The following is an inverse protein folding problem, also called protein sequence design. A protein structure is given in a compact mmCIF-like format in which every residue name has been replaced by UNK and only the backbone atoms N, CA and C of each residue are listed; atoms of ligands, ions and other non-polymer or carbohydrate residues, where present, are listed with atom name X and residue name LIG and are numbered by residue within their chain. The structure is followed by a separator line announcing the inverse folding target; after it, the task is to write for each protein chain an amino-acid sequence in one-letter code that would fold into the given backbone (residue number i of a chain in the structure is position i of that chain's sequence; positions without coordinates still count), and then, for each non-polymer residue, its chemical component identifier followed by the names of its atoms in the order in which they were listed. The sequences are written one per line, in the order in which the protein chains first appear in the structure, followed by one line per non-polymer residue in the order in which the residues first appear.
data_IF_581586005100
#
_entry.id   IF_581586005100
#
_cell.length_a   1.000
_cell.length_b   1.000
_cell.length_c   1.000
_cell.angle_alpha   90.00
_cell.angle_beta   90.00
_cell.angle_gamma   90.00
#
_symmetry.space_group_name_H-M   'P 1'
#
loop_
_entity.id
_entity.type
_entity.pdbx_description
1 polymer ?
#
# COMPACT_ATOMS: atom_id res chain seq x y z
N UNK A 1 -11.66 -44.23 34.41
CA UNK A 1 -10.31 -43.45 34.49
C UNK A 1 -10.49 -42.40 33.59
N UNK A 2 -10.14 -41.12 34.03
CA UNK A 2 -10.47 -39.87 34.21
C UNK A 2 -9.32 -39.44 33.08
N UNK A 3 -10.12 -38.83 32.04
CA UNK A 3 -9.95 -38.80 30.35
C UNK A 3 -9.11 -37.31 30.78
N UNK A 4 -8.15 -36.68 30.52
CA UNK A 4 -7.63 -35.15 30.54
C UNK A 4 -7.47 -34.68 29.27
N UNK A 5 -8.17 -34.62 28.47
CA UNK A 5 -8.66 -33.84 27.05
C UNK A 5 -7.16 -32.41 26.84
N UNK A 6 -6.13 -32.93 26.62
CA UNK A 6 -5.11 -31.98 26.31
C UNK A 6 -5.65 -31.29 24.72
N UNK A 7 -5.74 -29.74 24.80
CA UNK A 7 -6.29 -29.12 23.70
C UNK A 7 -4.95 -28.63 22.70
N UNK A 8 -4.38 -29.04 22.00
CA UNK A 8 -3.29 -29.00 21.23
C UNK A 8 -3.86 -27.42 20.45
N UNK A 9 -3.53 -26.03 21.20
CA UNK A 9 -3.92 -25.15 20.62
C UNK A 9 -2.07 -24.29 20.04
N UNK A 10 -1.72 -23.64 19.35
CA UNK A 10 -0.75 -23.12 19.08
C UNK A 10 -0.41 -22.48 19.95
N UNK A 11 0.01 -22.53 20.77
CA UNK A 11 1.51 -21.12 21.26
C UNK A 11 1.77 -19.85 20.54
N UNK A 12 1.66 -19.30 20.40
CA UNK A 12 1.82 -17.73 20.00
C UNK A 12 2.90 -17.30 21.12
N UNK A 13 4.04 -17.41 20.27
CA UNK A 13 5.05 -16.17 21.06
C UNK A 13 4.29 -14.90 21.20
N UNK A 14 3.96 -14.31 22.20
CA UNK A 14 3.11 -12.56 22.57
C UNK A 14 2.22 -12.68 23.76
N UNK A 15 2.92 -11.49 23.87
CA UNK A 15 2.35 -10.46 25.18
C UNK A 15 0.77 -10.49 25.14
N UNK A 16 -0.12 -10.82 23.73
CA UNK A 16 -1.48 -10.71 24.06
C UNK A 16 -1.97 -11.99 23.69
N UNK A 17 -2.94 -12.35 24.77
CA UNK A 17 -4.00 -13.40 24.69
C UNK A 17 -4.68 -13.73 23.08
N UNK A 18 -4.65 -14.96 22.30
CA UNK A 18 -5.09 -14.96 21.65
C UNK A 18 -5.74 -16.50 21.68
N UNK A 19 -7.23 -16.82 20.71
CA UNK A 19 -7.88 -17.59 20.72
C UNK A 19 -7.01 -18.72 20.44
N UNK A 20 -7.69 -20.10 21.17
CA UNK A 20 -7.05 -21.59 20.60
C UNK A 20 -7.51 -22.20 19.09
N UNK A 21 -6.26 -21.89 18.18
CA UNK A 21 -6.54 -22.65 16.51
C UNK A 21 -5.91 -23.81 16.92
N UNK A 22 -6.70 -24.77 17.07
CA UNK A 22 -6.43 -26.32 16.78
C UNK A 22 -5.60 -26.46 15.72
N UNK A 23 -4.04 -26.87 16.09
CA UNK A 23 -3.27 -27.20 14.77
C UNK A 23 -2.47 -28.93 15.09
N UNK A 24 -2.15 -29.35 13.72
CA UNK A 24 -1.02 -30.43 14.46
C UNK A 24 0.16 -30.49 14.03
N UNK A 25 1.26 -29.76 14.62
CA UNK A 25 1.92 -29.14 14.73
C UNK A 25 2.67 -29.05 16.18
N UNK A 26 3.88 -29.20 16.80
CA UNK A 26 4.22 -29.34 18.04
C UNK A 26 5.90 -27.72 18.25
N UNK A 27 5.77 -27.31 17.34
CA UNK A 27 6.44 -26.36 17.00
C UNK A 27 5.51 -24.57 17.22
N UNK A 28 6.12 -24.09 18.28
CA UNK A 28 5.98 -22.83 17.80
C UNK A 28 5.49 -21.76 16.86
N UNK A 29 5.00 -21.71 16.31
CA UNK A 29 5.15 -20.57 14.98
C UNK A 29 5.60 -18.77 15.47
N UNK A 30 6.53 -18.43 15.45
CA UNK A 30 6.52 -17.05 14.99
C UNK A 30 5.31 -16.27 14.59
N UNK A 31 4.50 -15.32 14.86
CA UNK A 31 3.55 -14.67 14.93
C UNK A 31 3.83 -13.86 12.87
N UNK A 32 3.67 -14.43 11.60
CA UNK A 32 3.75 -13.66 11.05
C UNK A 32 4.30 -11.66 11.05
N UNK A 33 4.39 -11.45 10.61
CA UNK A 33 5.21 -9.41 10.75
C UNK A 33 3.31 -9.23 9.65
N UNK A 34 3.20 -8.28 9.91
CA UNK A 34 1.41 -7.91 9.42
C UNK A 34 1.84 -7.26 8.11
N UNK A 35 1.56 -7.94 7.22
CA UNK A 35 2.03 -8.36 5.45
C UNK A 35 0.67 -8.54 5.03
N UNK A 36 -0.21 -7.26 4.13
CA UNK A 36 -0.94 -7.96 3.30
C UNK A 36 -0.45 -8.13 2.08
N UNK A 37 -0.13 -8.69 1.12
CA UNK A 37 0.13 -8.73 0.05
C UNK A 37 -1.06 -9.89 -0.64
N UNK A 38 -0.59 -9.33 -1.96
CA UNK A 38 -1.57 -9.50 -3.03
C UNK A 38 -0.47 -9.88 -4.43
N UNK A 39 -1.33 -11.25 -5.01
CA UNK A 39 -0.58 -11.51 -6.42
C UNK A 39 -0.80 -10.62 -7.08
N UNK A 40 0.05 -9.74 -7.93
CA UNK A 40 0.23 -9.16 -9.28
C UNK A 40 -0.56 -9.46 -10.62
N UNK A 41 -0.51 -11.17 -10.84
CA UNK A 41 -1.15 -11.44 -11.78
C UNK A 41 -2.88 -11.27 -11.68
N UNK A 42 -3.51 -10.53 -12.96
CA UNK A 42 -4.86 -10.56 -12.80
C UNK A 42 -5.48 -9.58 -11.72
N UNK A 43 -4.30 -8.62 -10.89
CA UNK A 43 -4.84 -7.64 -10.13
C UNK A 43 -4.04 -6.55 -10.62
N UNK A 44 -2.96 -6.50 -11.32
CA UNK A 44 -2.58 -5.32 -12.17
C UNK A 44 -2.22 -5.62 -13.45
N UNK A 45 -1.92 -4.49 -14.32
CA UNK A 45 -1.74 -4.59 -15.87
C UNK A 45 -0.45 -3.58 -15.65
N UNK A 46 0.51 -3.87 -16.72
CA UNK A 46 1.65 -2.91 -16.31
C UNK A 46 1.32 -2.01 -17.87
N UNK A 47 0.61 -2.99 -18.50
CA UNK A 47 0.35 -1.98 -19.85
C UNK A 47 -0.11 -0.41 -19.43
N UNK A 48 -0.85 -0.31 -18.41
CA UNK A 48 -2.30 0.75 -18.23
C UNK A 48 -2.60 0.29 -16.32
N UNK A 49 -3.28 1.09 -16.16
CA UNK A 49 -4.19 0.62 -14.55
C UNK A 49 -3.99 2.20 -14.05
N UNK A 50 -5.06 2.10 -12.99
CA UNK A 50 -5.29 3.00 -11.88
C UNK A 50 -5.24 2.45 -10.29
N UNK A 51 -4.51 2.95 -9.35
CA UNK A 51 -4.60 2.70 -8.01
C UNK A 51 -5.48 3.71 -7.62
N UNK A 52 -6.20 3.35 -6.35
CA UNK A 52 -7.07 4.33 -5.30
C UNK A 52 -6.72 3.41 -4.40
N UNK A 53 -6.70 4.40 -3.20
CA UNK A 53 -7.34 4.10 -2.12
C UNK A 53 -7.35 5.72 -1.00
N UNK A 54 -8.24 5.21 0.25
CA UNK A 54 -8.08 6.56 1.34
C UNK A 54 -6.84 6.06 2.11
N UNK A 55 -6.46 6.86 2.55
CA UNK A 55 -5.44 6.57 3.83
C UNK A 55 -5.80 7.79 5.19
N UNK A 56 -4.87 7.31 5.79
CA UNK A 56 -4.63 8.40 7.06
C UNK A 56 -3.24 8.31 7.50
N UNK A 57 -2.51 9.16 8.23
CA UNK A 57 -0.59 9.19 8.61
C UNK A 57 -0.87 9.07 9.99
N UNK A 58 -0.67 9.00 11.08
CA UNK A 58 -0.17 9.52 12.32
C UNK A 58 0.74 10.68 12.53
N UNK A 59 1.31 10.57 11.67
CA UNK A 59 2.47 11.63 11.13
C UNK A 59 2.38 12.78 10.47
N UNK A 60 2.81 13.97 10.52
CA UNK A 60 2.61 15.15 9.68
C UNK A 60 4.21 15.04 8.45
N UNK A 61 5.35 14.60 8.85
CA UNK A 61 6.43 14.11 7.70
C UNK A 61 6.91 12.60 8.67
N UNK A 62 7.44 12.32 7.96
CA UNK A 62 7.99 10.70 7.94
C UNK A 62 9.24 9.99 7.81
N UNK A 63 10.05 9.43 8.34
CA UNK A 63 11.27 8.76 8.04
C UNK A 63 11.37 7.16 8.08
N UNK A 64 11.46 6.10 7.56
CA UNK A 64 11.68 6.57 6.04
C UNK A 64 10.82 6.83 5.23
N UNK A 65 10.86 6.63 3.67
CA UNK A 65 10.14 6.47 2.11
C UNK A 65 8.74 5.58 3.27
N UNK A 66 7.40 6.37 3.13
CA UNK A 66 6.33 5.39 3.51
C UNK A 66 5.38 5.17 2.51
N UNK A 67 5.28 3.89 2.55
CA UNK A 67 4.79 3.26 1.40
C UNK A 67 3.23 2.76 0.87
N UNK A 68 2.26 3.14 0.24
CA UNK A 68 0.78 3.00 0.48
C UNK A 68 0.84 1.62 -0.61
N UNK A 69 0.94 1.69 -1.79
CA UNK A 69 1.21 0.59 -2.67
C UNK A 69 2.17 0.44 -3.23
N UNK A 70 3.37 -0.66 -2.86
CA UNK A 70 3.62 -0.77 -4.24
C UNK A 70 4.13 -2.20 -4.30
N UNK A 71 4.73 -2.39 -5.79
CA UNK A 71 5.21 -3.69 -6.02
C UNK A 71 7.16 -3.48 -6.38
N UNK A 72 7.46 -3.90 -5.03
CA UNK A 72 8.78 -3.55 -4.81
C UNK A 72 9.27 -1.92 -4.72
N UNK A 73 10.97 -1.43 -4.92
CA UNK A 73 11.30 -0.41 -4.86
C UNK A 73 11.66 0.07 -6.13
N UNK A 74 11.74 -0.27 -6.90
CA UNK A 74 11.80 0.61 -8.78
C UNK A 74 10.01 0.43 -9.00
N UNK A 75 8.87 0.21 -7.79
CA UNK A 75 7.13 0.28 -8.56
C UNK A 75 6.63 0.44 -7.35
N UNK A 76 6.60 1.77 -7.24
CA UNK A 76 5.95 2.56 -5.94
C UNK A 76 4.61 3.46 -6.21
N UNK A 77 3.17 2.46 -6.26
CA UNK A 77 2.06 2.50 -7.05
C UNK A 77 1.73 4.19 -6.11
N UNK A 78 1.62 3.90 -5.16
CA UNK A 78 1.68 5.04 -4.17
C UNK A 78 2.60 5.00 -2.47
N UNK A 79 3.29 5.92 -2.99
CA UNK A 79 3.95 6.76 -1.67
C UNK A 79 3.86 8.12 -1.29
N UNK A 80 4.72 8.17 -0.47
CA UNK A 80 5.31 9.75 0.30
C UNK A 80 6.69 9.42 0.59
N UNK A 81 7.43 10.51 0.09
CA UNK A 81 8.95 10.37 -0.59
C UNK A 81 9.38 10.86 1.36
N UNK A 82 10.69 10.28 1.79
CA UNK A 82 11.22 10.98 2.39
C UNK A 82 11.29 12.30 3.01
N UNK A 83 10.74 12.66 4.50
CA UNK A 83 11.13 14.08 4.95
C UNK A 83 9.68 14.76 4.53
N UNK A 84 8.54 14.41 3.27
CA UNK A 84 7.46 15.11 2.76
C UNK A 84 6.48 15.36 3.88
N UNK A 85 5.55 16.21 3.68
CA UNK A 85 4.37 16.56 4.60
C UNK A 85 2.98 15.70 4.05
N UNK A 86 2.39 15.65 5.35
CA UNK A 86 1.42 14.43 5.21
C UNK A 86 0.15 15.33 3.91
N UNK A 87 0.44 15.91 3.18
CA UNK A 87 -0.41 16.53 2.36
C UNK A 87 -0.29 16.39 0.72
N UNK A 88 1.00 15.46 0.64
CA UNK A 88 1.07 15.03 -1.08
C UNK A 88 1.20 13.59 -0.96
N UNK A 89 1.19 12.61 -2.20
CA UNK A 89 1.70 11.43 -2.59
C UNK A 89 2.07 12.06 -4.16
N UNK A 90 2.94 10.39 -4.45
CA UNK A 90 3.80 10.44 -5.59
C UNK A 90 3.45 8.96 -6.16
N UNK A 91 4.13 8.96 -7.08
CA UNK A 91 4.07 7.39 -7.51
C UNK A 91 5.45 7.23 -8.38
N UNK A 92 6.24 6.26 -8.72
CA UNK A 92 7.54 6.02 -9.26
C UNK A 92 7.44 4.53 -10.03
N UNK A 93 7.45 4.51 -11.38
CA UNK A 93 7.58 3.26 -12.12
C UNK A 93 9.12 2.83 -12.30
N UNK A 94 10.06 3.26 -11.49
CA UNK A 94 11.25 2.66 -11.64
C UNK A 94 12.25 3.58 -12.44
N UNK A 95 12.06 4.62 -12.73
CA UNK A 95 12.45 5.54 -14.09
C UNK A 95 12.22 7.39 -13.90
N UNK A 96 10.60 7.31 -13.35
CA UNK A 96 10.09 8.60 -13.43
C UNK A 96 8.98 8.53 -12.28
N UNK A 97 9.19 10.00 -12.04
CA UNK A 97 8.40 9.84 -10.60
C UNK A 97 7.59 11.10 -10.69
N UNK A 98 5.88 11.06 -10.63
CA UNK A 98 5.05 12.03 -10.57
C UNK A 98 4.54 12.43 -9.24
N UNK A 99 4.43 13.75 -8.61
CA UNK A 99 3.71 14.17 -7.46
C UNK A 99 2.46 15.13 -7.54
N UNK A 100 1.77 14.25 -6.83
CA UNK A 100 0.62 15.66 -6.79
C UNK A 100 0.49 16.70 -6.23
N UNK A 101 -0.02 17.56 -6.44
CA UNK A 101 0.01 19.16 -5.94
C UNK A 101 -0.44 18.27 -3.80
N UNK A 102 -0.13 19.75 -3.96
CA UNK A 102 -0.49 19.81 -2.13
C UNK A 102 -1.77 19.71 -2.02
N UNK A 103 -2.27 19.02 -1.33
CA UNK A 103 -4.01 18.72 -1.14
C UNK A 103 -3.91 19.08 0.66
N UNK A 104 -5.42 18.33 1.10
CA UNK A 104 -5.52 18.92 2.86
C UNK A 104 -4.42 16.99 3.34
N UNK A 105 -4.34 17.77 4.67
CA UNK A 105 -3.46 17.04 5.23
C UNK A 105 -4.21 15.82 5.35
N UNK A 106 -3.55 14.49 4.92
CA UNK A 106 -4.24 12.85 5.88
C UNK A 106 -3.38 12.52 7.13
N UNK A 107 -2.62 13.52 7.93
CA UNK A 107 -2.41 12.96 9.21
C UNK A 107 -3.90 13.47 10.45
N UNK A 108 -3.97 12.08 11.37
CA UNK A 108 -5.46 11.87 11.64
C UNK A 108 -6.69 12.55 11.04
N UNK A 109 -6.55 11.95 9.46
CA UNK A 109 -7.59 12.18 8.80
C UNK A 109 -7.81 11.20 7.29
N UNK A 110 -8.30 11.09 7.16
CA UNK A 110 -8.35 10.07 5.58
C UNK A 110 -8.55 10.86 4.85
N UNK A 111 -7.20 11.00 3.11
CA UNK A 111 -7.79 11.59 2.56
C UNK A 111 -7.86 10.91 0.98
N UNK A 112 -8.32 10.56 0.31
CA UNK A 112 -8.61 10.12 -1.07
C UNK A 112 -6.92 10.17 -2.04
N UNK A 113 -6.03 9.70 -1.84
CA UNK A 113 -5.06 9.62 -3.35
C UNK A 113 -5.46 7.92 -3.99
N UNK A 114 -4.58 8.90 -5.48
CA UNK A 114 -4.69 7.47 -6.49
C UNK A 114 -3.45 7.85 -7.27
N UNK A 115 -2.83 6.98 -8.24
CA UNK A 115 -1.90 7.13 -9.12
C UNK A 115 -2.83 6.08 -10.19
N UNK A 116 -2.31 6.83 -11.88
CA UNK A 116 -2.72 6.35 -12.95
C UNK A 116 -1.45 6.13 -13.58
N UNK A 117 -1.69 5.11 -14.53
CA UNK A 117 -0.42 4.70 -15.36
C UNK A 117 -0.91 4.11 -17.14
N UNK A 118 -0.23 4.50 -18.43
CA UNK A 118 -0.74 3.82 -19.32
C UNK A 118 -0.15 5.07 -20.40
N UNK A 119 -0.46 6.03 -20.92
CA UNK A 119 -0.35 7.47 -21.49
C UNK A 119 0.59 7.97 -20.68
N UNK A 120 0.59 7.95 -19.32
CA UNK A 120 1.26 9.03 -18.48
C UNK A 120 1.28 8.60 -16.92
N UNK A 121 2.30 8.94 -16.11
CA UNK A 121 2.38 8.42 -15.07
C UNK A 121 1.88 9.88 -13.98
N UNK A 122 0.32 9.79 -13.34
CA UNK A 122 0.17 10.48 -12.57
C UNK A 122 -0.13 10.25 -11.30
N UNK A 123 -0.01 10.97 -10.31
CA UNK A 123 -0.68 10.76 -9.03
C UNK A 123 -1.29 11.99 -8.71
N UNK A 124 -2.03 11.26 -7.73
CA UNK A 124 -3.75 12.64 -7.31
C UNK A 124 -3.50 12.75 -5.60
N UNK A 125 -4.29 13.62 -5.33
CA UNK A 125 -4.49 13.82 -3.81
C UNK A 125 -5.73 14.99 -3.93
N UNK A 126 -7.01 13.94 -3.22
CA UNK A 126 -8.46 14.58 -3.30
C UNK A 126 -9.23 14.81 -4.47
N UNK A 127 -8.40 13.77 -5.58
CA UNK A 127 -8.66 14.12 -7.12
C UNK A 127 -8.50 14.98 -7.75
N UNK A 128 -7.24 15.95 -7.48
CA UNK A 128 -6.43 16.49 -7.89
C UNK A 128 -5.09 16.13 -8.81
N UNK A 129 -5.09 15.96 -9.88
CA UNK A 129 -4.02 15.23 -10.53
C UNK A 129 -2.33 16.43 -10.38
N UNK A 130 -1.14 15.77 -10.86
CA UNK A 130 -0.24 16.19 -10.67
C UNK A 130 -0.16 17.50 -11.98
N UNK A 131 -0.05 18.55 -11.85
CA UNK A 131 0.19 19.63 -13.07
C UNK A 131 0.79 19.63 -14.20
N UNK A 132 1.67 18.49 -13.98
CA UNK A 132 3.43 17.87 -14.77
C UNK A 132 3.44 16.12 -14.96
N UNK A 133 2.42 15.90 -15.42
CA UNK A 133 2.58 14.10 -15.34
C UNK A 133 3.77 13.88 -15.84
N UNK A 134 4.32 12.70 -15.32
CA UNK A 134 5.80 12.21 -15.86
C UNK A 134 5.81 11.11 -17.26
N UNK A 135 6.13 10.79 -17.56
CA UNK A 135 6.34 9.99 -18.88
C UNK A 135 6.53 8.72 -18.05
N UNK A 136 5.64 7.71 -18.91
CA UNK A 136 5.73 6.23 -18.35
C UNK A 136 6.47 5.41 -19.15
N UNK A 137 6.93 4.33 -18.72
CA UNK A 137 7.96 3.52 -19.73
C UNK A 137 7.34 2.18 -19.74
N UNK A 138 6.05 1.87 -19.30
CA UNK A 138 5.63 0.82 -19.70
C UNK A 138 5.64 -0.36 -18.72
N UNK A 139 6.29 -0.17 -17.47
CA UNK A 139 5.97 -0.68 -16.31
C UNK A 139 5.74 -0.29 -14.70
N UNK A 140 4.72 -0.86 -13.53
CA UNK A 140 5.06 -0.26 -12.35
C UNK A 140 5.49 -1.26 -11.19
N UNK A 141 6.88 -2.04 -11.67
CA UNK A 141 8.00 -2.39 -11.34
C UNK A 141 7.13 -4.25 -11.36
N UNK A 142 8.03 -5.23 -10.44
CA UNK A 142 7.68 -6.70 -10.53
C UNK A 142 7.63 -7.52 -9.04
N UNK A 143 6.91 -8.17 -8.90
CA UNK A 143 6.75 -8.99 -7.79
C UNK A 143 5.20 -8.82 -7.59
N UNK A 144 4.96 -8.90 -5.86
CA UNK A 144 3.87 -8.94 -5.49
C UNK A 144 3.15 -7.66 -4.59
N UNK A 145 1.62 -6.81 -4.87
CA UNK A 145 1.42 -5.66 -4.60
C UNK A 145 1.27 -5.75 -3.28
N UNK A 146 2.53 -4.81 -2.42
CA UNK A 146 2.46 -4.80 -0.77
C UNK A 146 1.56 -3.57 -0.55
N UNK A 147 0.78 -3.60 0.39
CA UNK A 147 -0.21 -2.91 1.07
C UNK A 147 -0.33 -1.99 2.06
N UNK A 148 0.12 -1.24 2.63
CA UNK A 148 1.60 -0.43 3.38
C UNK A 148 2.62 -0.66 3.89
N UNK A 149 2.89 -1.39 2.68
CA UNK A 149 4.80 -2.15 2.68
C UNK A 149 5.11 -2.18 1.59
N UNK A 150 6.17 -2.20 1.10
CA UNK A 150 7.47 -2.51 -0.38
C UNK A 150 7.29 -4.33 -0.54
N UNK A 151 7.04 -5.13 0.55
CA UNK A 151 7.11 -6.14 0.61
C UNK A 151 9.34 -6.15 0.57
N UNK A 152 9.44 -5.47 1.00
CA UNK A 152 11.02 -5.65 1.50
C UNK A 152 11.76 -4.15 2.05
N UNK A 153 12.47 -4.59 3.25
CA UNK A 153 12.82 -3.45 4.12
C UNK A 153 11.74 -3.35 5.39
N UNK A 154 12.19 -1.84 5.61
CA UNK A 154 11.57 -1.02 6.45
C UNK A 154 10.65 -0.18 5.89
N UNK A 155 10.47 0.02 4.51
CA UNK A 155 9.41 0.86 4.14
C UNK A 155 8.27 0.65 4.65
N UNK A 156 7.64 1.30 5.25
CA UNK A 156 5.88 1.11 6.08
C UNK A 156 5.51 2.15 6.02
N UNK A 157 3.97 2.85 5.78
CA UNK A 157 3.43 3.77 5.70
C UNK A 157 3.36 4.31 7.18
N UNK A 158 2.99 3.20 8.06
CA UNK A 158 2.38 3.94 9.72
C UNK A 158 1.25 4.81 9.51
N UNK A 159 0.02 4.36 9.07
CA UNK A 159 -0.78 4.76 9.24
C UNK A 159 -2.39 4.00 8.88
N UNK A 160 -3.40 4.14 8.25
CA UNK A 160 -4.44 3.69 8.21
C UNK A 160 -4.90 3.55 6.38
N UNK A 161 -5.40 2.25 6.02
CA UNK A 161 -5.79 2.49 4.42
C UNK A 161 -7.46 2.25 4.39
N UNK A 162 -8.41 2.00 3.61
CA UNK A 162 -9.07 2.04 2.93
C UNK A 162 -9.78 2.32 2.04
N UNK A 163 -10.77 1.46 1.56
CA UNK A 163 -10.94 1.36 -0.27
C UNK A 163 -10.35 1.69 -1.18
N UNK A 164 -9.46 -0.02 -1.01
CA UNK A 164 -8.51 0.02 -2.14
C UNK A 164 -9.06 -0.17 -3.47
N UNK A 165 -8.41 0.35 -4.56
CA UNK A 165 -9.14 -0.20 -5.89
C UNK A 165 -8.07 -0.12 -6.50
N UNK A 166 -7.74 -1.16 -7.68
CA UNK A 166 -6.90 -1.25 -8.35
C UNK A 166 -7.98 -1.58 -9.62
N UNK A 167 -7.38 -0.76 -10.94
CA UNK A 167 -8.46 -1.01 -12.22
C UNK A 167 -7.33 -1.25 -13.51
N UNK A 168 -7.78 -2.28 -14.30
CA UNK A 168 -6.67 -2.86 -15.72
C UNK A 168 -7.33 -1.50 -16.57
N UNK A 169 -7.18 -0.18 -16.19
CA UNK A 169 -7.60 1.00 -17.29
C UNK A 169 -7.16 1.83 -16.79
N UNK A 170 -6.30 2.74 -17.64
CA UNK A 170 -5.85 4.12 -16.99
C UNK A 170 -7.39 5.22 -16.66
N UNK A 171 -7.81 4.96 -15.80
CA UNK A 171 -8.53 6.49 -15.60
C UNK A 171 -8.27 7.47 -15.87
N UNK A 172 -8.91 8.80 -16.40
CA UNK A 172 -8.97 10.21 -16.58
C UNK A 172 -8.94 11.03 -15.25
N UNK A 173 -8.90 12.03 -15.07
CA UNK A 173 -8.46 13.20 -14.40
C UNK A 173 -10.07 12.89 -13.51
N UNK A 174 -11.35 13.75 -14.15
CA UNK A 174 -12.46 13.19 -13.80
C UNK A 174 -13.28 12.28 -13.54
N UNK A 175 -12.67 10.82 -13.91
CA UNK A 175 -12.52 9.60 -13.43
C UNK A 175 -12.33 9.40 -11.74
N UNK A 176 -10.87 9.95 -11.80
CA UNK A 176 -10.61 9.45 -10.41
C UNK A 176 -11.17 11.15 -9.62
N UNK A 177 -11.25 12.18 -9.84
CA UNK A 177 -12.35 12.60 -9.17
C UNK A 177 -13.39 12.28 -8.52
N UNK A 178 -13.88 11.26 -9.22
CA UNK A 178 -15.74 10.72 -9.19
C UNK A 178 -15.21 9.84 -7.99
N UNK A 179 -13.74 9.54 -7.54
CA UNK A 179 -13.75 8.19 -6.77
C UNK A 179 -13.67 8.71 -5.25
#
# INVERSE_FOLDING_TARGET
ADAVIVDFGQAEASTFLSSTIPETGATPVTRNIDELSYLSAGNILDAQGTAHAEISSVWSSHTPTAMVLARGVTGRILYSENNEPSNQIRAFDGANITTSPVGTSFQNAPQSVASTWGDSLTAYINGDPDATPAAYDGTMGTGAIGVLHTNVGTFAFDGTIRFVQIYSRELNSSQVGAL
#
